data_IF_201386634103
#
_entry.id   IF_201386634103
#
_cell.length_a   1.000
_cell.length_b   1.000
_cell.length_c   1.000
_cell.angle_alpha   90.00
_cell.angle_beta   90.00
_cell.angle_gamma   90.00
#
_symmetry.space_group_name_H-M   'P 1'
#
loop_
_entity.id
_entity.type
_entity.pdbx_description
1 polymer ?
#
# COMPACT_ATOMS: atom_id res chain seq x y z
N UNK A 1 27.31 -8.55 -17.94
CA UNK A 1 25.97 -7.57 -17.60
C UNK A 1 24.66 -7.98 -18.26
N UNK A 2 24.99 -8.52 -19.80
CA UNK A 2 23.58 -9.17 -20.40
C UNK A 2 23.08 -9.88 -19.73
N UNK A 3 23.87 -11.14 -19.22
CA UNK A 3 23.00 -11.80 -18.36
C UNK A 3 22.58 -12.07 -16.82
N UNK A 4 23.11 -10.38 -16.55
CA UNK A 4 22.79 -10.30 -14.96
C UNK A 4 21.25 -9.03 -15.26
N UNK A 5 20.98 -9.01 -16.32
CA UNK A 5 19.89 -7.59 -16.37
C UNK A 5 18.88 -9.02 -16.86
N UNK A 6 18.81 -9.92 -17.33
CA UNK A 6 18.16 -10.95 -17.89
C UNK A 6 17.38 -11.65 -16.12
N UNK A 7 18.40 -11.91 -15.20
CA UNK A 7 18.19 -12.49 -13.82
C UNK A 7 17.30 -11.34 -13.05
N UNK A 8 17.87 -10.44 -13.52
CA UNK A 8 16.71 -9.17 -12.78
C UNK A 8 15.60 -9.02 -13.55
N UNK A 9 15.31 -9.01 -14.67
CA UNK A 9 14.46 -9.02 -15.21
C UNK A 9 13.37 -10.18 -15.16
N UNK A 10 13.87 -11.60 -14.62
CA UNK A 10 13.00 -13.11 -14.34
C UNK A 10 12.69 -13.23 -13.67
N UNK A 11 13.08 -12.50 -12.23
CA UNK A 11 13.00 -12.06 -11.01
C UNK A 11 11.86 -10.81 -10.92
N UNK A 12 11.88 -10.07 -11.92
CA UNK A 12 10.83 -9.27 -11.71
C UNK A 12 9.77 -9.71 -12.58
N UNK A 13 9.40 -10.71 -13.39
CA UNK A 13 8.47 -11.07 -14.28
C UNK A 13 7.97 -12.12 -12.99
N UNK A 14 8.68 -13.04 -11.66
CA UNK A 14 8.38 -13.87 -10.99
C UNK A 14 7.10 -13.07 -10.12
N UNK A 15 7.77 -11.55 -10.05
CA UNK A 15 6.48 -11.01 -9.72
C UNK A 15 5.41 -10.31 -10.01
N UNK A 16 5.10 -10.95 -10.59
CA UNK A 16 3.82 -10.74 -12.13
C UNK A 16 3.06 -11.98 -12.06
N UNK A 17 1.96 -11.57 -11.44
CA UNK A 17 0.22 -12.49 -11.71
C UNK A 17 0.26 -13.36 -10.76
N UNK A 18 -0.63 -13.21 -9.73
CA UNK A 18 -1.53 -14.18 -9.46
C UNK A 18 -2.64 -13.64 -9.87
N UNK A 19 -3.35 -12.38 -10.08
CA UNK A 19 -4.58 -10.80 -10.24
C UNK A 19 -5.08 -11.22 -11.72
N UNK A 20 -4.72 -12.13 -12.73
CA UNK A 20 -5.38 -11.68 -13.81
C UNK A 20 -6.10 -13.39 -13.81
N UNK A 21 -7.34 -13.37 -13.31
CA UNK A 21 -8.00 -14.49 -14.34
C UNK A 21 -8.86 -14.66 -13.46
N UNK A 22 -9.98 -13.91 -12.85
CA UNK A 22 -11.42 -14.34 -12.35
C UNK A 22 -12.24 -14.56 -13.23
N UNK A 23 -12.11 -15.68 -13.73
CA UNK A 23 -13.52 -15.76 -14.60
C UNK A 23 -15.00 -15.69 -14.19
N UNK A 24 -15.97 -15.60 -15.00
CA UNK A 24 -17.16 -15.60 -14.34
C UNK A 24 -17.78 -15.96 -13.36
N UNK A 25 -18.50 -15.46 -12.48
CA UNK A 25 -18.84 -16.31 -11.20
C UNK A 25 -19.56 -17.93 -11.36
N UNK A 26 -19.53 -18.35 -11.21
CA UNK A 26 -20.55 -19.76 -10.83
C UNK A 26 -21.94 -19.46 -10.44
N UNK A 27 -22.83 -19.95 -11.65
CA UNK A 27 -24.05 -20.35 -11.03
C UNK A 27 -24.45 -20.70 -9.97
N UNK A 28 -24.91 -20.31 -9.10
CA UNK A 28 -25.89 -20.32 -7.62
C UNK A 28 -26.12 -22.15 -7.47
N UNK A 29 -25.47 -23.47 -7.32
CA UNK A 29 -25.50 -24.45 -6.65
C UNK A 29 -26.18 -24.76 -5.50
N UNK A 30 -26.68 -25.71 -4.97
CA UNK A 30 -27.53 -25.73 -3.87
C UNK A 30 -26.36 -26.19 -2.87
N UNK A 31 -26.08 -25.38 -1.41
CA UNK A 31 -25.08 -25.69 -0.67
C UNK A 31 -25.25 -27.16 -0.01
N UNK A 32 -24.01 -27.95 -0.32
CA UNK A 32 -23.47 -29.01 0.99
C UNK A 32 -23.07 -28.09 2.08
N UNK A 33 -23.89 -28.58 3.25
CA UNK A 33 -23.19 -28.18 4.32
C UNK A 33 -21.83 -27.93 4.78
N UNK A 34 -21.21 -26.91 4.06
CA UNK A 34 -19.86 -26.64 4.96
C UNK A 34 -19.12 -26.87 6.20
N UNK A 35 -18.54 -28.17 6.35
CA UNK A 35 -17.56 -28.77 7.18
C UNK A 35 -16.66 -27.02 7.47
N UNK A 36 -16.50 -26.68 8.51
CA UNK A 36 -15.70 -25.67 9.02
C UNK A 36 -14.03 -26.55 9.15
N UNK A 37 -13.55 -25.71 8.09
CA UNK A 37 -12.31 -25.52 7.85
C UNK A 37 -11.16 -25.92 9.04
N UNK A 38 -10.23 -27.06 9.48
CA UNK A 38 -9.44 -26.94 10.92
C UNK A 38 -9.10 -25.42 10.84
N UNK A 39 -8.41 -24.94 12.00
CA UNK A 39 -8.03 -23.57 12.12
C UNK A 39 -6.41 -24.00 11.60
N UNK A 40 -6.19 -23.07 10.75
CA UNK A 40 -4.79 -23.04 9.90
C UNK A 40 -3.92 -22.33 11.04
N UNK A 41 -3.23 -23.17 11.37
CA UNK A 41 -1.97 -23.39 11.90
C UNK A 41 -1.39 -21.49 12.16
N UNK A 42 -1.13 -21.30 13.38
CA UNK A 42 -0.23 -19.61 13.26
C UNK A 42 0.90 -19.45 11.95
N UNK A 43 1.09 -18.88 10.89
CA UNK A 43 2.35 -18.74 10.62
C UNK A 43 3.23 -18.95 10.95
N UNK A 44 4.78 -18.75 11.21
CA UNK A 44 5.65 -18.55 11.87
C UNK A 44 5.87 -17.03 12.02
N UNK A 45 5.96 -17.01 14.11
CA UNK A 45 6.46 -15.57 14.21
C UNK A 45 6.49 -14.71 13.56
N UNK A 46 5.92 -13.55 12.36
CA UNK A 46 7.12 -12.88 12.40
C UNK A 46 8.01 -11.35 12.95
N UNK A 47 9.03 -12.08 13.17
CA UNK A 47 10.06 -10.58 13.43
C UNK A 47 9.90 -9.18 13.09
N UNK A 48 9.59 -8.88 13.47
CA UNK A 48 10.00 -7.24 12.76
C UNK A 48 11.41 -6.61 12.63
N UNK A 49 11.72 -6.42 11.62
CA UNK A 49 12.97 -6.21 11.38
C UNK A 49 12.87 -4.56 10.36
N UNK A 50 13.55 -3.48 11.02
CA UNK A 50 13.44 -2.10 10.25
C UNK A 50 15.46 -2.12 9.94
N UNK A 51 15.74 -1.48 9.21
CA UNK A 51 16.62 -0.92 8.78
C UNK A 51 17.07 0.64 9.19
N UNK A 52 18.28 0.61 10.11
CA UNK A 52 18.56 1.99 10.92
C UNK A 52 18.39 2.64 10.22
N UNK A 53 18.85 2.98 8.56
CA UNK A 53 18.26 4.26 7.72
C UNK A 53 16.70 4.40 7.51
N UNK A 54 16.05 3.34 7.15
CA UNK A 54 14.70 3.59 7.70
C UNK A 54 13.92 3.81 8.53
N UNK A 55 14.55 3.58 9.35
CA UNK A 55 13.80 3.86 10.62
C UNK A 55 13.96 5.30 10.98
N UNK A 56 15.47 6.14 10.62
CA UNK A 56 15.57 7.41 10.70
C UNK A 56 14.79 8.00 10.01
N UNK A 57 14.40 7.95 8.54
CA UNK A 57 13.92 8.55 7.72
C UNK A 57 12.23 8.75 8.24
N UNK A 58 11.79 7.05 8.11
CA UNK A 58 10.24 7.58 8.95
C UNK A 58 9.84 8.68 10.19
N UNK A 59 11.30 8.10 11.03
CA UNK A 59 11.33 10.01 11.99
C UNK A 59 11.35 11.28 11.58
N UNK A 60 11.64 11.04 10.65
CA UNK A 60 12.04 12.64 9.68
C UNK A 60 10.34 13.21 9.00
N UNK A 61 10.28 11.72 8.60
CA UNK A 61 8.49 11.59 7.71
C UNK A 61 7.22 11.75 8.43
N UNK A 62 7.45 11.96 10.23
CA UNK A 62 6.38 11.93 11.24
C UNK A 62 5.60 13.04 10.94
N UNK A 63 6.35 14.19 10.83
CA UNK A 63 5.31 15.38 10.51
C UNK A 63 4.74 15.40 9.37
N UNK A 64 5.15 14.93 8.15
CA UNK A 64 4.27 14.51 6.81
C UNK A 64 3.61 13.80 7.19
N UNK A 65 3.73 12.67 7.77
CA UNK A 65 2.83 11.37 8.07
C UNK A 65 1.36 12.15 8.84
N UNK A 66 1.60 12.66 9.71
CA UNK A 66 0.69 13.50 10.43
C UNK A 66 -0.18 14.47 10.02
N UNK A 67 -0.20 15.31 8.67
CA UNK A 67 -0.26 16.22 8.05
C UNK A 67 -0.95 15.39 7.51
N UNK A 68 -0.64 14.73 6.58
CA UNK A 68 -1.61 13.79 5.57
C UNK A 68 -2.48 12.89 5.97
N UNK A 69 -2.07 12.45 7.35
CA UNK A 69 -3.35 11.82 7.76
C UNK A 69 -4.52 12.53 8.31
N UNK A 70 -3.94 13.97 9.08
CA UNK A 70 -5.08 15.24 9.01
C UNK A 70 -6.03 15.90 7.64
N UNK A 71 -5.26 15.58 6.49
CA UNK A 71 -6.28 16.09 5.71
C UNK A 71 -7.24 15.04 4.89
N UNK A 72 -6.34 13.65 4.86
CA UNK A 72 -7.30 12.20 4.05
C UNK A 72 -8.00 11.26 4.99
N UNK A 73 -7.94 11.92 6.37
CA UNK A 73 -9.36 10.89 7.24
C UNK A 73 -10.09 11.15 7.57
N UNK A 74 -10.92 10.84 7.47
CA UNK A 74 -12.30 11.24 7.70
C UNK A 74 -13.14 10.33 9.05
N UNK A 75 -12.38 10.80 10.63
CA UNK A 75 -13.27 10.18 11.24
C UNK A 75 -14.60 9.79 11.57
N UNK A 76 -15.44 10.82 11.13
CA UNK A 76 -16.87 10.53 11.09
C UNK A 76 -17.16 9.14 10.25
N UNK A 77 -16.62 8.67 9.38
CA UNK A 77 -16.40 7.30 8.68
C UNK A 77 -15.68 6.24 9.45
N UNK A 78 -14.51 7.08 9.69
CA UNK A 78 -13.39 5.46 9.64
C UNK A 78 -13.15 5.31 10.86
N UNK A 79 -14.03 5.82 11.71
CA UNK A 79 -13.85 5.70 13.39
C UNK A 79 -12.65 5.77 14.16
N UNK A 80 -11.48 6.34 13.61
CA UNK A 80 -10.37 6.36 13.82
C UNK A 80 -9.86 8.24 13.83
N UNK A 81 -9.30 8.67 15.02
CA UNK A 81 -8.11 9.65 15.13
C UNK A 81 -7.29 9.81 13.93
N UNK A 82 -6.90 10.85 14.01
CA UNK A 82 -5.50 11.61 12.07
C UNK A 82 -4.35 10.59 12.93
N UNK A 83 -4.68 10.64 14.51
CA UNK A 83 -3.08 9.74 14.60
C UNK A 83 -3.43 8.41 14.15
N UNK A 84 -4.35 8.32 14.73
CA UNK A 84 -4.59 6.37 14.60
C UNK A 84 -4.51 6.41 13.17
N UNK A 85 -4.60 6.93 12.18
CA UNK A 85 -4.39 6.88 10.80
C UNK A 85 -3.13 7.29 10.26
N UNK A 86 -2.49 7.65 10.95
CA UNK A 86 -0.93 7.98 10.78
C UNK A 86 -0.30 6.94 11.45
N UNK A 87 -0.99 6.08 12.15
CA UNK A 87 -0.65 4.48 12.65
C UNK A 87 -0.77 3.53 11.60
N UNK A 88 -1.64 3.74 10.92
CA UNK A 88 -2.15 3.15 9.64
C UNK A 88 -1.19 2.81 8.66
N UNK A 89 -0.66 4.65 8.33
CA UNK A 89 0.15 4.60 7.46
C UNK A 89 1.32 4.63 7.74
N UNK A 90 2.02 4.55 8.95
CA UNK A 90 3.14 3.86 8.96
C UNK A 90 3.83 2.58 9.19
N UNK A 91 2.51 1.80 9.36
CA UNK A 91 2.53 0.51 9.67
C UNK A 91 2.74 -0.61 8.06
N UNK A 92 1.91 0.18 7.20
CA UNK A 92 1.86 0.00 6.09
C UNK A 92 3.31 -0.13 5.69
N UNK A 93 3.92 1.91 6.03
CA UNK A 93 5.26 1.98 4.91
C UNK A 93 6.63 1.10 5.35
N UNK A 94 6.50 0.75 7.17
CA UNK A 94 6.99 0.16 7.52
C UNK A 94 7.15 -1.41 7.39
N UNK A 95 6.03 -2.04 6.92
CA UNK A 95 5.55 -3.69 6.13
C UNK A 95 6.36 -3.32 4.70
N UNK A 96 6.32 -2.11 3.66
CA UNK A 96 6.04 -2.55 2.33
C UNK A 96 7.52 -2.21 2.01
N UNK A 97 8.59 -1.51 3.40
CA UNK A 97 9.92 -1.46 3.30
C UNK A 97 10.63 -2.74 3.30
N UNK A 98 10.11 -4.09 2.93
CA UNK A 98 10.27 -5.35 2.76
C UNK A 98 10.19 -5.80 1.76
N UNK A 99 10.82 -6.71 0.81
CA UNK A 99 9.98 -7.23 0.12
C UNK A 99 9.84 -8.44 0.34
N UNK A 100 8.31 -9.52 0.19
CA UNK A 100 8.42 -10.63 0.45
C UNK A 100 9.89 -11.89 0.49
N UNK A 101 10.32 -11.60 -0.61
CA UNK A 101 11.62 -12.18 -0.72
C UNK A 101 13.14 -12.32 0.23
N UNK A 102 13.05 -10.87 1.13
CA UNK A 102 13.83 -10.87 2.57
C UNK A 102 13.25 -11.21 3.66
N UNK A 103 12.00 -11.48 3.72
CA UNK A 103 11.35 -12.41 4.65
C UNK A 103 11.95 -14.24 4.43
N UNK A 104 11.65 -14.37 3.28
CA UNK A 104 11.82 -15.79 3.11
C UNK A 104 13.46 -16.03 2.73
N UNK A 105 14.19 -15.07 2.86
CA UNK A 105 15.95 -15.01 2.64
C UNK A 105 16.58 -14.18 3.18
N UNK A 106 17.20 -13.85 4.57
CA UNK A 106 17.40 -12.16 4.70
C UNK A 106 18.97 -12.18 4.42
N UNK A 107 19.50 -13.20 3.56
CA UNK A 107 20.15 -12.67 2.71
C UNK A 107 20.38 -11.60 0.99
N UNK A 108 18.99 -11.80 1.42
CA UNK A 108 18.14 -11.30 -0.13
C UNK A 108 18.46 -9.42 0.45
N UNK A 109 18.42 -8.93 1.52
CA UNK A 109 18.37 -7.58 1.49
C UNK A 109 19.86 -7.06 1.94
N UNK A 110 20.33 -7.53 1.03
CA UNK A 110 21.38 -6.94 0.09
C UNK A 110 21.38 -5.94 -1.01
N UNK A 111 20.51 -7.02 -1.83
CA UNK A 111 19.99 -6.43 -2.98
C UNK A 111 18.96 -5.87 -3.53
N UNK A 112 17.79 -5.60 -2.03
CA UNK A 112 16.69 -5.15 -2.23
C UNK A 112 17.06 -3.54 -2.92
N UNK A 113 17.86 -2.84 -2.41
CA UNK A 113 18.13 -1.27 -3.00
C UNK A 113 18.18 -1.51 -4.72
N UNK A 114 18.97 -2.73 -5.07
CA UNK A 114 19.16 -2.60 -6.85
C UNK A 114 17.74 -2.73 -7.31
N UNK A 115 17.43 -4.21 -6.84
CA UNK A 115 15.83 -4.46 -7.68
C UNK A 115 14.75 -3.43 -7.53
N UNK A 116 14.59 -2.15 -6.50
CA UNK A 116 13.46 -0.88 -6.56
C UNK A 116 14.55 -0.44 -7.55
N UNK A 117 15.65 -0.01 -8.08
CA UNK A 117 16.17 1.25 -8.37
C UNK A 117 15.65 0.23 -9.89
N UNK A 118 15.97 -1.13 -10.45
CA UNK A 118 15.56 -1.70 -11.26
C UNK A 118 13.97 -1.58 -12.01
N UNK A 119 12.85 -1.28 -11.09
CA UNK A 119 11.47 -1.37 -10.92
C UNK A 119 11.37 -0.10 -11.21
N UNK A 120 12.17 1.00 -11.05
CA UNK A 120 11.99 2.24 -11.09
C UNK A 120 12.37 2.75 -12.86
N UNK A 121 13.14 2.06 -12.86
CA UNK A 121 13.77 2.67 -14.39
C UNK A 121 13.11 1.83 -15.23
N UNK A 122 12.24 0.63 -15.09
CA UNK A 122 11.92 -0.04 -15.92
C UNK A 122 10.30 0.97 -16.14
N UNK A 123 9.73 1.13 -15.00
CA UNK A 123 8.76 2.43 -15.49
C UNK A 123 9.29 3.74 -16.06
N UNK A 124 10.05 4.41 -15.70
CA UNK A 124 10.83 5.12 -16.08
C UNK A 124 10.95 5.01 -18.14
N UNK A 125 11.80 4.10 -18.19
CA UNK A 125 12.04 3.61 -19.62
C UNK A 125 11.19 3.86 -20.51
N UNK A 126 9.93 4.01 -20.62
CA UNK A 126 8.74 4.44 -21.70
C UNK A 126 8.02 3.43 -21.93
N UNK A 127 8.21 2.06 -21.19
CA UNK A 127 7.62 1.38 -21.71
C UNK A 127 6.42 1.14 -21.07
N UNK A 128 5.75 1.93 -19.93
CA UNK A 128 4.54 1.65 -19.76
C UNK A 128 4.63 0.35 -18.99
N UNK A 129 5.65 -0.03 -17.99
CA UNK A 129 5.41 -0.45 -16.80
C UNK A 129 4.90 -0.23 -16.03
N UNK A 130 4.24 -1.13 -15.07
CA UNK A 130 3.62 -0.37 -13.48
C UNK A 130 3.89 -0.96 -12.57
N UNK A 131 5.41 -0.92 -12.45
CA UNK A 131 5.62 -1.84 -10.99
C UNK A 131 5.64 -0.80 -9.94
N UNK A 132 5.53 -1.38 -8.70
CA UNK A 132 5.28 -0.72 -7.12
C UNK A 132 6.37 0.32 -6.88
N UNK A 133 6.56 1.81 -6.75
CA UNK A 133 7.30 2.92 -6.34
C UNK A 133 7.19 2.95 -4.66
N UNK A 134 8.67 2.62 -4.35
CA UNK A 134 8.69 3.52 -2.87
C UNK A 134 9.35 4.49 -2.95
N UNK A 135 8.76 4.76 -1.69
CA UNK A 135 8.37 4.50 -0.36
C UNK A 135 7.18 3.48 -0.26
N UNK A 136 6.24 4.31 -0.63
CA UNK A 136 4.82 4.01 -0.30
C UNK A 136 4.60 2.38 -1.17
N UNK A 137 5.43 1.92 -1.94
CA UNK A 137 4.71 0.60 -2.65
C UNK A 137 3.50 0.09 -3.54
N UNK A 138 3.32 1.86 -4.29
CA UNK A 138 1.99 2.37 -4.95
C UNK A 138 2.95 2.22 -6.36
N UNK A 139 1.43 1.59 -7.21
CA UNK A 139 1.68 1.54 -8.92
C UNK A 139 1.63 3.02 -9.29
N UNK A 140 1.68 3.25 -10.22
CA UNK A 140 1.63 4.25 -11.56
C UNK A 140 0.04 4.63 -11.88
N UNK A 141 -0.67 2.88 -11.66
CA UNK A 141 -1.71 3.18 -12.05
C UNK A 141 -2.67 3.40 -11.34
N UNK A 142 -2.63 2.87 -10.07
CA UNK A 142 -3.45 3.44 -8.70
C UNK A 142 -3.31 4.68 -8.34
N UNK A 143 -1.69 5.84 -8.58
CA UNK A 143 -1.85 6.80 -8.62
C UNK A 143 -2.71 7.81 -9.50
N UNK A 144 -2.55 6.73 -10.70
CA UNK A 144 -3.36 7.48 -12.30
C UNK A 144 -4.99 7.43 -11.77
N UNK A 145 -5.45 6.72 -10.93
CA UNK A 145 -6.91 6.71 -10.48
C UNK A 145 -7.13 7.69 -9.68
N UNK A 146 -5.87 7.66 -8.58
CA UNK A 146 -6.36 8.31 -7.05
C UNK A 146 -5.92 10.20 -7.66
N UNK A 147 -5.19 10.35 -8.74
CA UNK A 147 -5.62 11.77 -9.59
C UNK A 147 -6.92 12.34 -10.47
N UNK A 148 -7.34 10.96 -10.98
CA UNK A 148 -8.45 10.82 -11.52
C UNK A 148 -9.48 10.63 -10.80
N UNK A 149 -9.38 10.93 -9.50
CA UNK A 149 -10.79 10.49 -8.42
C UNK A 149 -11.60 9.44 -8.08
N UNK A 150 -11.06 8.28 -9.14
CA UNK A 150 -11.66 6.93 -9.27
C UNK A 150 -11.68 6.40 -7.46
N UNK A 151 -12.87 5.72 -7.59
CA UNK A 151 -12.64 4.65 -6.34
C UNK A 151 -13.68 3.25 -7.25
N UNK A 152 -12.78 2.35 -7.55
CA UNK A 152 -13.28 0.87 -7.43
C UNK A 152 -13.95 0.38 -7.01
N UNK A 153 -15.29 0.37 -6.96
CA UNK A 153 -16.15 -0.51 -6.46
C UNK A 153 -16.13 -2.27 -6.51
N UNK A 154 -16.72 -2.97 -5.67
CA UNK A 154 -16.69 -4.44 -6.35
C UNK A 154 -17.83 -5.29 -7.50
N UNK A 155 -18.63 -4.45 -7.36
CA UNK A 155 -19.50 -4.42 -8.80
C UNK A 155 -19.07 -4.18 -9.46
N UNK A 156 -17.83 -3.63 -9.81
CA UNK A 156 -16.56 -2.89 -11.23
C UNK A 156 -17.39 -1.77 -11.43
N UNK A 157 -18.09 -1.23 -10.80
CA UNK A 157 -18.72 0.71 -11.18
C UNK A 157 -17.33 1.14 -10.16
N UNK A 158 -17.18 2.66 -10.87
CA UNK A 158 -15.95 3.27 -10.94
C UNK A 158 -17.07 4.52 -10.05
N UNK A 159 -16.84 5.24 -8.43
CA UNK A 159 -17.41 6.42 -7.63
C UNK A 159 -16.14 6.80 -8.51
N UNK A 160 -16.81 8.47 -8.35
CA UNK A 160 -16.17 9.69 -9.03
C UNK A 160 -15.74 10.45 -7.37
N UNK A 161 -14.90 10.78 -6.62
CA UNK A 161 -14.75 11.50 -6.26
C UNK A 161 -13.73 12.65 -5.79
N UNK A 162 -13.73 14.06 -5.48
CA UNK A 162 -12.55 15.05 -5.36
C UNK A 162 -11.59 14.36 -4.27
N UNK A 163 -11.01 13.78 -5.32
CA UNK A 163 -9.39 13.50 -4.21
C UNK A 163 -8.17 14.25 -4.60
N UNK A 164 -7.15 14.99 -3.38
CA UNK A 164 -6.46 16.01 -3.47
C UNK A 164 -4.96 15.39 -2.83
N UNK A 165 -4.49 15.19 -3.98
CA UNK A 165 -2.65 14.74 -3.26
C UNK A 165 -2.28 16.07 -3.27
N UNK A 166 -1.81 16.55 -1.80
CA UNK A 166 -0.89 18.17 -1.33
C UNK A 166 0.49 17.74 -2.06
N UNK A 167 0.24 18.67 -2.82
CA UNK A 167 2.24 19.12 -3.63
C UNK A 167 2.04 18.50 -5.24
N UNK A 168 1.52 17.69 -5.49
CA UNK A 168 1.06 17.06 -6.69
C UNK A 168 0.83 17.63 -8.07
N UNK A 169 1.57 18.10 -9.47
CA UNK A 169 1.66 18.87 -10.37
C UNK A 169 1.08 17.55 -11.58
N UNK A 170 0.48 16.74 -11.11
CA UNK A 170 0.43 16.09 -12.16
C UNK A 170 -1.11 16.16 -12.90
N UNK A 171 -1.53 16.75 -13.72
CA UNK A 171 -2.77 16.27 -14.45
C UNK A 171 -2.80 15.58 -15.00
N UNK A 172 -3.61 14.43 -15.02
CA UNK A 172 -4.04 13.37 -15.65
C UNK A 172 -4.23 13.89 -17.19
N UNK A 173 -5.06 14.79 -17.23
CA UNK A 173 -5.50 14.98 -18.76
C UNK A 173 -4.39 15.59 -19.73
N UNK A 174 -3.58 16.01 -19.28
CA UNK A 174 -2.56 16.62 -19.54
C UNK A 174 -1.86 15.66 -20.64
N UNK A 175 -1.39 14.27 -20.13
CA UNK A 175 -0.68 13.22 -20.73
C UNK A 175 -1.43 12.47 -21.89
N UNK A 176 -0.70 12.54 -23.16
CA UNK A 176 -1.55 11.73 -24.35
C UNK A 176 -1.66 10.69 -24.77
N UNK A 177 -0.38 10.14 -23.80
CA UNK A 177 -0.60 8.55 -23.56
C UNK A 177 0.12 8.24 -22.03
N UNK A 178 0.03 6.66 -22.14
CA UNK A 178 -0.66 6.58 -20.29
C UNK A 178 1.01 5.89 -20.26
N UNK A 179 2.04 5.65 -21.52
CA UNK A 179 3.49 5.76 -20.81
C UNK A 179 3.97 6.81 -20.24
N UNK A 180 3.87 7.98 -20.75
CA UNK A 180 4.18 9.26 -20.40
C UNK A 180 3.69 9.73 -18.70
N UNK A 181 2.47 9.30 -18.87
CA UNK A 181 1.84 9.74 -17.25
C UNK A 181 2.52 8.62 -16.50
N UNK A 182 2.71 7.40 -16.22
CA UNK A 182 3.01 6.48 -15.67
C UNK A 182 4.81 6.94 -15.25
N UNK A 183 5.08 7.20 -15.96
CA UNK A 183 6.63 7.78 -15.91
C UNK A 183 6.49 9.28 -15.28
N UNK A 184 5.83 9.82 -15.51
CA UNK A 184 6.05 11.06 -14.49
C UNK A 184 5.55 11.27 -13.25
N UNK A 185 4.12 10.07 -13.13
CA UNK A 185 3.93 9.39 -11.77
C UNK A 185 4.87 8.75 -10.97
N UNK A 186 5.28 7.77 -11.69
CA UNK A 186 6.86 7.23 -10.74
C UNK A 186 7.75 8.50 -10.66
N UNK A 187 8.31 9.30 -11.46
CA UNK A 187 8.92 10.41 -10.77
C UNK A 187 8.68 10.77 -9.17
N UNK A 188 7.04 11.05 -9.50
CA UNK A 188 6.62 11.77 -8.65
C UNK A 188 6.35 11.24 -6.97
N UNK A 189 5.89 9.79 -7.71
CA UNK A 189 6.12 9.25 -6.46
C UNK A 189 7.20 8.75 -5.51
N UNK A 190 8.04 8.88 -6.44
CA UNK A 190 9.74 9.09 -5.62
C UNK A 190 10.21 9.59 -4.86
N UNK A 191 9.52 10.87 -4.23
CA UNK A 191 9.52 11.70 -3.66
C UNK A 191 8.68 11.27 -2.31
N UNK A 192 8.96 11.12 -1.33
CA UNK A 192 8.82 10.78 -0.20
C UNK A 192 7.64 11.29 0.64
N UNK A 193 7.71 12.94 0.61
CA UNK A 193 6.07 13.48 1.08
C UNK A 193 4.98 13.52 0.15
N UNK A 194 5.97 13.39 -1.65
CA UNK A 194 4.56 12.98 -2.21
C UNK A 194 3.85 11.44 -2.29
N UNK A 195 4.72 10.44 -2.43
CA UNK A 195 4.92 9.20 -1.73
C UNK A 195 3.53 9.07 -0.48
N UNK A 196 3.94 9.52 0.57
CA UNK A 196 3.34 9.92 1.30
C UNK A 196 1.53 10.18 1.34
N UNK A 197 2.27 11.02 0.74
CA UNK A 197 0.35 12.05 0.17
C UNK A 197 -0.69 10.95 -0.13
N UNK A 198 -0.26 10.57 -1.48
CA UNK A 198 -0.85 9.52 -2.25
C UNK A 198 -0.92 8.14 -1.48
N UNK A 199 -0.14 7.85 -0.46
CA UNK A 199 -0.76 6.50 0.56
C UNK A 199 -1.66 7.17 1.17
N UNK A 200 -2.12 8.05 1.93
CA UNK A 200 -2.89 9.09 2.60
C UNK A 200 -4.53 8.74 1.87
N UNK A 201 -4.38 9.52 0.66
CA UNK A 201 -5.02 9.71 -0.61
C UNK A 201 -5.74 8.22 -0.82
N UNK A 202 -4.71 7.12 -1.05
CA UNK A 202 -5.53 5.71 -1.76
C UNK A 202 -5.61 5.43 0.28
N UNK A 203 -5.64 5.17 1.46
CA UNK A 203 -6.34 4.94 1.69
C UNK A 203 -7.69 5.72 1.97
N UNK A 204 -8.11 6.61 2.00
CA UNK A 204 -9.13 7.62 2.24
C UNK A 204 -10.21 7.18 0.65
N UNK A 205 -9.96 6.74 -0.06
CA UNK A 205 -10.20 6.01 -1.16
C UNK A 205 -10.99 4.40 -0.47
N UNK A 206 -9.68 3.66 0.38
CA UNK A 206 -10.42 2.44 0.49
C UNK A 206 -11.51 3.00 2.11
N UNK A 207 -11.64 4.22 2.58
CA UNK A 207 -12.17 4.58 3.83
C UNK A 207 -13.70 4.47 2.91
N UNK A 208 -14.08 5.50 2.14
CA UNK A 208 -14.99 5.87 1.10
C UNK A 208 -15.74 4.51 0.72
N UNK A 209 -14.83 3.75 -0.47
CA UNK A 209 -15.24 2.26 -0.57
C UNK A 209 -15.83 1.42 0.58
N UNK A 210 -15.11 0.96 1.51
CA UNK A 210 -15.80 0.40 2.58
C UNK A 210 -16.94 1.07 3.32
N UNK A 211 -16.86 2.51 3.77
CA UNK A 211 -18.08 3.01 4.42
C UNK A 211 -19.48 2.69 3.12
N UNK A 212 -19.56 2.77 1.82
CA UNK A 212 -20.18 2.80 0.87
C UNK A 212 -21.07 1.03 0.56
N UNK A 213 -19.97 0.69 1.03
CA UNK A 213 -20.11 -1.31 0.74
C UNK A 213 -20.78 -1.39 1.79
N UNK A 214 -20.50 -0.59 3.34
CA UNK A 214 -21.24 -1.45 4.42
C UNK A 214 -20.22 -2.32 5.25
N UNK A 215 -18.89 -1.84 4.80
CA UNK A 215 -17.72 -2.99 5.52
C UNK A 215 -17.01 -2.22 6.59
N UNK A 216 -17.05 -3.16 7.69
CA UNK A 216 -16.50 -2.47 8.58
C UNK A 216 -15.03 -1.96 8.62
N UNK A 217 -14.69 -0.70 8.94
CA UNK A 217 -13.08 0.49 8.44
C UNK A 217 -12.64 -0.16 9.65
N UNK A 218 -11.07 -0.26 9.49
CA UNK A 218 -10.39 -0.90 10.76
C UNK A 218 -8.73 -0.59 10.09
N UNK A 219 -8.01 -0.70 10.83
CA UNK A 219 -6.40 -0.83 10.40
C UNK A 219 -5.77 -1.81 9.28
N UNK A 220 -6.76 -3.23 9.46
CA UNK A 220 -6.66 -4.60 8.85
C UNK A 220 -7.34 -4.20 7.22
N UNK A 221 -8.62 -3.27 7.20
CA UNK A 221 -9.15 -2.98 6.16
C UNK A 221 -8.25 -2.41 5.21
N UNK A 222 -8.09 -0.99 5.99
CA UNK A 222 -6.72 0.06 5.35
C UNK A 222 -5.78 -0.88 4.98
N UNK A 223 -4.99 -1.84 5.62
CA UNK A 223 -3.81 -2.78 4.82
C UNK A 223 -4.00 -3.92 3.70
N UNK A 224 -5.30 -4.25 3.92
CA UNK A 224 -5.91 -4.99 3.00
C UNK A 224 -5.85 -4.07 1.20
N UNK A 225 -6.80 -3.21 1.70
CA UNK A 225 -6.99 -2.33 0.72
C UNK A 225 -5.74 -1.88 -0.03
N UNK A 226 -5.17 -0.91 0.61
CA UNK A 226 -3.62 -0.97 0.12
C UNK A 226 -2.86 -2.34 -0.71
N UNK A 227 -2.96 -3.27 -0.43
CA UNK A 227 -2.33 -4.71 -1.21
C UNK A 227 -2.80 -5.16 -1.82
N UNK A 228 -4.57 -5.21 -2.03
CA UNK A 228 -5.05 -5.99 -2.89
C UNK A 228 -6.53 -5.15 -3.11
N UNK A 229 -6.92 -4.34 -3.02
CA UNK A 229 -7.82 -3.19 -2.98
C UNK A 229 -9.31 -3.98 -2.28
N UNK A 230 -8.59 -4.77 -1.59
CA UNK A 230 -10.01 -5.78 -0.52
C UNK A 230 -10.16 -4.91 0.66
N UNK A 231 -11.27 -4.14 0.89
CA UNK A 231 -12.41 -3.93 1.95
C UNK A 231 -13.42 -4.76 3.26
N UNK A 232 -13.87 -5.80 1.89
CA UNK A 232 -14.55 -6.85 2.86
C UNK A 232 -14.03 -7.74 3.89
N UNK A 233 -13.54 -7.89 5.46
CA UNK A 233 -13.03 -8.89 5.68
C UNK A 233 -13.75 -10.23 6.22
N UNK A 234 -14.51 -10.41 5.03
CA UNK A 234 -14.37 -12.02 4.72
C UNK A 234 -13.78 -12.16 3.75
N UNK A 235 -13.72 -11.48 2.82
CA UNK A 235 -12.63 -11.55 1.56
C UNK A 235 -11.06 -11.61 2.08
N UNK A 236 -10.93 -10.78 2.83
CA UNK A 236 -9.70 -10.45 3.40
C UNK A 236 -9.12 -12.16 3.84
N UNK A 237 -9.81 -12.77 4.89
CA UNK A 237 -9.86 -14.11 5.36
C UNK A 237 -9.54 -15.15 4.75
N UNK A 238 -10.20 -15.21 3.44
CA UNK A 238 -10.17 -16.41 2.40
C UNK A 238 -9.20 -15.79 0.98
N UNK A 239 -8.40 -14.63 0.74
CA UNK A 239 -7.54 -14.67 0.27
C UNK A 239 -6.60 -14.79 0.90
N UNK A 240 -5.69 -15.74 0.67
CA UNK A 240 -4.19 -15.53 0.94
C UNK A 240 -3.61 -14.86 1.33
N UNK A 241 -3.11 -14.15 -0.16
CA UNK A 241 -2.23 -12.98 -0.07
C UNK A 241 -2.85 -11.73 0.92
N UNK A 242 -3.56 -11.39 0.87
CA UNK A 242 -4.54 -10.66 2.08
C UNK A 242 -4.11 -11.08 3.40
N UNK A 243 -4.75 -11.68 3.39
CA UNK A 243 -4.47 -12.40 4.99
C UNK A 243 -3.13 -12.73 5.39
N UNK A 244 -1.77 -12.83 4.29
CA UNK A 244 -0.81 -13.01 4.67
C UNK A 244 -0.23 -11.06 5.02
N UNK A 245 -0.73 -10.55 3.90
CA UNK A 245 -0.18 -9.21 4.41
C UNK A 245 -0.66 -8.64 5.78
N UNK A 246 -1.67 -8.85 5.87
CA UNK A 246 -2.27 -8.32 7.02
C UNK A 246 -1.71 -8.81 8.31
N UNK A 247 -1.31 -10.23 8.27
CA UNK A 247 -0.53 -10.82 8.96
C UNK A 247 1.14 -10.14 9.04
N UNK A 248 1.62 -10.06 7.96
CA UNK A 248 2.97 -9.29 8.10
C UNK A 248 2.58 -7.65 9.06
N UNK A 249 1.90 -7.14 8.53
CA UNK A 249 1.35 -5.53 9.07
C UNK A 249 1.36 -5.57 10.41
N UNK A 250 0.87 -6.28 11.35
CA UNK A 250 0.79 -6.67 12.64
C UNK A 250 1.87 -6.95 13.80
N UNK A 251 2.87 -7.16 12.72
CA UNK A 251 4.46 -7.01 13.62
C UNK A 251 4.74 -5.81 13.53
N UNK A 252 4.32 -4.75 12.76
CA UNK A 252 5.06 -3.63 12.91
C UNK A 252 4.10 -2.54 13.10
N UNK A 253 2.56 -2.89 14.04
CA UNK A 253 1.98 -2.06 14.35
C UNK A 253 2.59 -1.45 15.57
N UNK A 254 2.94 -2.04 16.89
CA UNK A 254 4.12 -1.67 17.66
C UNK A 254 5.02 -0.34 17.49
N UNK A 255 5.78 -1.00 16.31
CA UNK A 255 6.94 0.20 15.84
C UNK A 255 5.99 1.51 15.23
N UNK A 256 4.90 1.43 14.43
CA UNK A 256 4.11 2.33 14.25
C UNK A 256 3.47 3.22 15.33
N UNK A 257 3.09 2.66 16.20
CA UNK A 257 2.33 3.24 17.98
C UNK A 257 3.35 4.08 18.54
N UNK A 258 4.97 3.78 18.09
CA UNK A 258 6.16 4.18 19.13
C UNK A 258 6.39 5.57 18.17
N UNK A 259 6.16 5.36 17.19
CA UNK A 259 6.81 6.39 16.20
C UNK A 259 5.74 7.83 16.43
N UNK A 260 4.74 7.63 17.13
CA UNK A 260 3.72 8.56 17.46
C UNK A 260 3.41 8.78 19.01
N UNK A 261 3.84 7.63 20.12
CA UNK A 261 3.70 8.11 21.44
C UNK A 261 4.23 9.19 22.21
N UNK A 262 4.45 10.18 21.49
CA UNK A 262 5.00 11.30 21.96
C UNK A 262 6.13 11.24 22.51
N UNK A 263 7.00 12.62 22.43
CA UNK A 263 7.79 13.35 22.61
C UNK A 263 7.48 14.11 23.22
N UNK A 264 6.65 14.26 24.33
CA UNK A 264 5.62 15.48 24.62
C UNK A 264 6.44 16.22 25.73
N UNK A 265 7.44 15.85 26.39
CA UNK A 265 8.77 16.55 26.99
C UNK A 265 9.25 17.82 26.62
N UNK A 266 9.64 18.01 25.04
CA UNK A 266 10.36 18.54 25.12
C UNK A 266 9.51 19.96 23.97
N UNK A 267 8.40 19.73 23.49
CA UNK A 267 7.33 20.58 22.72
C UNK A 267 7.15 21.32 23.69
N UNK A 268 6.59 20.77 24.61
CA UNK A 268 5.69 21.25 25.86
C UNK A 268 6.40 22.01 26.64
N UNK A 269 8.12 22.60 26.41
CA UNK A 269 8.76 23.46 27.45
C UNK A 269 9.59 24.50 26.15
N UNK A 270 9.22 24.84 25.00
CA UNK A 270 9.47 25.52 23.88
C UNK A 270 7.82 26.28 24.11
N UNK A 271 6.93 26.32 24.29
CA UNK A 271 5.98 27.28 24.40
C UNK A 271 5.75 28.24 25.82
#
# INVERSE_FOLDING_TARGET
>A
MRRFLVLVIALCLISVDHAAFAGPPPTRATMPQARTAPPTRPGPTIEAYVRPEFAARMRRLRGAILAAAARHNHPQLSGMSNREFAEVMATILYNENFGWAEELAPPLRIVTPWYQVAQQQANLSGMGANFSVWPANLRPSVAAEILAGEVPLADGSVLRVPLQVEGSRIDPAQFADQRALFAAITTEISDDELAINYLAANLERGILRAAIEGQPISWRTLAAWHNQGIVDPVAIRVNPTARDYVRRASAYLPLARALFAATSRAEARAV
#
